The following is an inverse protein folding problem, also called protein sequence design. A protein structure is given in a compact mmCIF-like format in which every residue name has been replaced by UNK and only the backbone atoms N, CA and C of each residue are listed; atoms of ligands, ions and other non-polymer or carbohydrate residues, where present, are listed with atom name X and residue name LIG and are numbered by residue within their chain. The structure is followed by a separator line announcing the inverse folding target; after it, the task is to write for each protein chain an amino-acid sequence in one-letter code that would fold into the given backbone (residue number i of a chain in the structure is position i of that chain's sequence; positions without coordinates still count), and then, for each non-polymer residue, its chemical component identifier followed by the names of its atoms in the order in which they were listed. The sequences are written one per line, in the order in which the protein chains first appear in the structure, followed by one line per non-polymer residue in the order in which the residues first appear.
data_IF_816562000723
#
_entry.id   IF_816562000723
#
_cell.length_a   1.000
_cell.length_b   1.000
_cell.length_c   1.000
_cell.angle_alpha   90.00
_cell.angle_beta   90.00
_cell.angle_gamma   90.00
#
_symmetry.space_group_name_H-M   'P 1'
#
loop_
_entity.id
_entity.type
_entity.pdbx_description
1 polymer ?
#
# COMPACT_ATOMS: atom_id res chain seq x y z
N UNK A 1 25.84 -9.37 -8.14
CA UNK A 1 24.60 -8.88 -7.90
C UNK A 1 24.90 -7.80 -7.30
N UNK A 2 24.87 -6.49 -8.12
CA UNK A 2 24.32 -5.13 -7.11
C UNK A 2 22.77 -5.16 -6.30
N UNK A 3 22.84 -4.34 -5.18
CA UNK A 3 22.20 -3.65 -4.44
C UNK A 3 20.57 -3.66 -5.51
N UNK A 4 20.47 -3.04 -6.66
CA UNK A 4 19.96 -2.25 -7.18
C UNK A 4 19.39 -3.82 -8.31
N UNK A 5 20.29 -4.61 -8.51
CA UNK A 5 19.67 -6.21 -9.17
C UNK A 5 19.14 -6.86 -8.25
N UNK A 6 19.48 -6.67 -6.90
CA UNK A 6 18.47 -7.87 -6.06
C UNK A 6 17.04 -7.07 -5.62
N UNK A 7 17.00 -5.79 -5.64
CA UNK A 7 15.85 -4.91 -5.46
C UNK A 7 14.79 -5.47 -6.70
N UNK A 8 15.63 -5.14 -7.74
CA UNK A 8 14.55 -5.55 -9.20
C UNK A 8 14.33 -7.29 -9.26
N UNK A 9 15.34 -8.29 -8.60
CA UNK A 9 15.14 -9.56 -8.69
C UNK A 9 13.89 -10.02 -7.90
N UNK A 10 13.56 -8.99 -6.70
CA UNK A 10 12.72 -9.11 -5.60
C UNK A 10 11.60 -8.79 -6.20
N UNK A 11 11.41 -7.90 -6.99
CA UNK A 11 9.97 -6.76 -7.41
C UNK A 11 9.58 -7.94 -8.47
N UNK A 12 10.52 -8.94 -9.42
CA UNK A 12 10.21 -9.60 -10.64
C UNK A 12 10.35 -11.24 -10.44
N UNK A 13 10.27 -11.69 -9.46
CA UNK A 13 10.34 -13.41 -8.68
C UNK A 13 9.02 -13.64 -8.61
N UNK A 14 8.71 -14.52 -9.70
CA UNK A 14 7.05 -14.90 -9.69
C UNK A 14 6.08 -13.97 -10.35
N UNK A 15 5.79 -12.95 -11.54
CA UNK A 15 5.55 -12.53 -12.33
C UNK A 15 5.19 -13.05 -13.55
N UNK A 16 5.06 -14.45 -13.47
CA UNK A 16 4.59 -15.20 -14.39
C UNK A 16 2.93 -15.51 -13.94
N UNK A 17 2.16 -15.41 -14.67
CA UNK A 17 0.66 -16.07 -14.81
C UNK A 17 -0.38 -15.47 -14.20
N UNK A 18 -0.41 -14.73 -13.67
CA UNK A 18 -1.50 -13.81 -13.04
C UNK A 18 -1.31 -12.14 -13.39
N UNK A 19 -1.22 -11.63 -14.95
CA UNK A 19 -1.62 -10.53 -15.60
C UNK A 19 -3.01 -10.17 -15.28
N UNK A 20 -3.86 -9.59 -14.42
CA UNK A 20 -4.66 -8.77 -14.59
C UNK A 20 -4.19 -7.83 -15.76
N UNK A 21 -4.89 -7.73 -16.41
CA UNK A 21 -4.72 -6.87 -17.96
C UNK A 21 -5.66 -5.81 -17.35
N UNK A 22 -5.42 -4.77 -16.92
CA UNK A 22 -6.01 -3.70 -17.07
C UNK A 22 -6.54 -3.20 -18.55
N UNK A 23 -7.86 -3.63 -18.74
CA UNK A 23 -8.20 -3.02 -20.34
C UNK A 23 -7.88 -2.06 -20.57
N UNK A 24 -7.24 -1.31 -20.99
CA UNK A 24 -6.62 0.46 -21.28
C UNK A 24 -8.24 0.64 -22.27
N UNK A 25 -9.01 1.25 -20.80
CA UNK A 25 -10.24 1.83 -21.94
C UNK A 25 -9.41 3.45 -22.30
N UNK A 26 -10.49 3.84 -23.16
CA UNK A 26 -9.42 5.26 -23.76
C UNK A 26 -9.43 6.01 -22.67
N UNK A 27 -8.01 6.75 -22.53
CA UNK A 27 -7.71 7.36 -21.25
C UNK A 27 -8.93 8.72 -21.41
N UNK A 28 -10.29 8.88 -20.71
CA UNK A 28 -11.03 9.93 -20.03
C UNK A 28 -9.46 10.62 -19.11
N UNK A 29 -9.76 11.60 -18.88
CA UNK A 29 -8.78 12.19 -18.12
C UNK A 29 -8.31 11.84 -16.34
N UNK A 30 -7.75 10.68 -16.35
CA UNK A 30 -7.04 10.17 -15.60
C UNK A 30 -7.28 11.40 -13.81
N UNK A 31 -8.15 11.64 -13.61
CA UNK A 31 -8.03 12.35 -12.06
C UNK A 31 -7.49 11.51 -11.95
N UNK A 32 -6.29 12.23 -10.87
CA UNK A 32 -5.19 11.58 -10.79
C UNK A 32 -5.58 11.21 -8.67
N UNK A 33 -6.56 11.30 -8.20
CA UNK A 33 -7.02 11.13 -7.00
C UNK A 33 -6.30 10.24 -6.26
N UNK A 34 -5.03 10.63 -5.65
CA UNK A 34 -4.00 9.83 -4.80
C UNK A 34 -5.00 9.39 -3.25
N UNK A 35 -5.50 10.99 -3.23
CA UNK A 35 -6.33 10.86 -1.47
C UNK A 35 -7.35 10.25 -1.19
N UNK A 36 -8.53 10.13 -2.16
CA UNK A 36 -9.29 9.42 -1.95
C UNK A 36 -8.96 7.36 -2.21
N UNK A 37 -8.12 7.77 -3.18
CA UNK A 37 -7.58 6.23 -3.38
C UNK A 37 -6.72 5.40 -2.39
N UNK A 38 -6.37 6.15 -1.40
CA UNK A 38 -5.59 6.02 -0.24
C UNK A 38 -6.13 5.70 0.73
N UNK A 39 -7.50 6.57 0.74
CA UNK A 39 -8.55 6.23 1.69
C UNK A 39 -9.33 5.03 1.54
N UNK A 40 -9.98 4.81 0.63
CA UNK A 40 -10.57 3.61 0.09
C UNK A 40 -9.20 2.53 -0.02
N UNK A 41 -7.98 2.45 0.33
CA UNK A 41 -7.17 1.29 0.96
C UNK A 41 -7.24 1.20 1.94
N UNK A 42 -7.34 1.99 2.81
CA UNK A 42 -7.25 2.10 4.25
C UNK A 42 -8.97 1.61 4.87
N UNK A 43 -9.91 2.04 4.21
CA UNK A 43 -11.10 1.25 4.25
C UNK A 43 -11.16 -0.04 3.95
N UNK A 44 -10.70 -0.48 2.96
CA UNK A 44 -11.09 -1.88 3.22
C UNK A 44 -9.84 -2.86 3.53
N UNK A 45 -8.66 -2.21 3.92
CA UNK A 45 -7.88 -2.89 4.82
C UNK A 45 -8.49 -3.08 6.21
N UNK A 46 -9.57 -1.93 6.82
CA UNK A 46 -10.51 -2.23 7.92
C UNK A 46 -11.70 -3.46 7.73
N UNK A 47 -12.37 -2.85 6.71
CA UNK A 47 -13.27 -4.13 6.25
C UNK A 47 -12.31 -5.32 6.58
N UNK A 48 -11.69 -5.86 5.81
CA UNK A 48 -10.75 -7.28 5.63
C UNK A 48 -10.67 -7.58 7.18
N UNK A 49 -9.94 -6.59 8.20
CA UNK A 49 -10.09 -6.68 9.19
C UNK A 49 -10.93 -7.19 10.28
N UNK A 50 -11.97 -6.73 9.96
CA UNK A 50 -13.62 -6.89 10.90
C UNK A 50 -13.98 -8.71 10.48
N UNK A 51 -13.15 -8.93 9.12
CA UNK A 51 -13.69 -10.29 8.58
C UNK A 51 -13.27 -11.88 9.31
N UNK A 52 -11.85 -11.24 9.81
CA UNK A 52 -11.01 -12.19 10.46
C UNK A 52 -11.43 -12.60 11.80
N UNK A 53 -11.53 -14.02 11.83
CA UNK A 53 -11.45 -14.87 13.16
C UNK A 53 -10.41 -14.09 14.39
N UNK A 54 -11.01 -13.65 15.45
CA UNK A 54 -10.02 -13.04 16.10
C UNK A 54 -9.46 -14.33 17.37
N UNK A 55 -8.04 -14.47 17.51
CA UNK A 55 -7.72 -15.30 18.39
C UNK A 55 -6.41 -14.85 19.00
N UNK A 56 -5.51 -15.77 19.65
CA UNK A 56 -4.55 -14.81 20.37
C UNK A 56 -3.66 -14.36 19.27
N UNK A 57 -3.41 -15.13 17.99
CA UNK A 57 -2.29 -15.59 16.96
C UNK A 57 -3.01 -14.26 15.95
N UNK A 58 -3.78 -14.21 16.25
CA UNK A 58 -4.47 -13.26 14.72
C UNK A 58 -4.49 -12.22 15.29
N UNK A 59 -5.10 -11.70 16.21
CA UNK A 59 -4.85 -10.52 16.78
C UNK A 59 -3.85 -9.34 16.76
N UNK A 60 -2.45 -9.47 16.93
CA UNK A 60 -1.64 -8.41 16.73
C UNK A 60 -1.15 -8.76 15.24
N UNK A 61 -1.71 -9.48 14.44
CA UNK A 61 -1.48 -9.67 13.46
C UNK A 61 -2.47 -8.15 12.45
N UNK A 62 -3.49 -8.58 13.12
CA UNK A 62 -4.36 -7.45 12.77
C UNK A 62 -4.40 -6.06 13.46
N UNK A 63 -3.92 -5.96 14.47
CA UNK A 63 -3.66 -4.65 14.73
C UNK A 63 -2.32 -4.28 14.13
N UNK A 64 -1.49 -4.49 13.39
CA UNK A 64 -0.11 -4.34 12.60
C UNK A 64 -0.89 -3.89 10.91
N UNK A 65 -1.79 -5.12 11.12
CA UNK A 65 -2.26 -4.87 9.41
C UNK A 65 -3.12 -3.75 9.46
N UNK A 66 -4.03 -3.11 10.41
CA UNK A 66 -4.71 -2.02 10.30
C UNK A 66 -4.03 -0.57 10.43
N UNK A 67 -2.80 -0.89 11.47
CA UNK A 67 -1.97 0.16 11.57
C UNK A 67 -0.85 0.88 10.50
N UNK A 68 -0.65 -0.13 9.91
CA UNK A 68 -0.01 0.31 8.33
C UNK A 68 -0.49 0.22 7.40
N UNK A 69 -2.10 -0.37 7.09
CA UNK A 69 -2.55 -0.26 5.95
C UNK A 69 -3.34 1.03 6.25
N UNK A 70 -3.98 1.81 6.84
CA UNK A 70 -4.20 3.07 7.12
C UNK A 70 -3.13 4.40 7.32
N UNK A 71 -1.65 3.60 7.68
CA UNK A 71 -0.88 5.01 7.78
C UNK A 71 -0.66 5.61 5.99
N UNK A 72 -0.83 4.67 5.27
CA UNK A 72 -0.47 5.04 4.03
C UNK A 72 -1.62 6.53 3.26
N UNK A 73 -2.48 6.30 4.00
CA UNK A 73 -3.80 7.38 3.48
C UNK A 73 -3.20 8.89 4.50
N UNK A 74 -3.13 8.20 5.54
CA UNK A 74 -2.93 8.94 6.93
C UNK A 74 -1.14 10.60 6.09
N UNK A 75 0.07 9.17 6.08
CA UNK A 75 0.78 10.00 5.57
C UNK A 75 0.82 10.75 3.60
N UNK A 76 -0.58 9.98 3.32
CA UNK A 76 -0.41 11.11 1.75
C UNK A 76 -1.03 12.34 1.85
N UNK A 77 -2.05 12.06 2.66
CA UNK A 77 -2.45 13.73 3.35
C UNK A 77 -1.77 14.09 4.05
N UNK A 78 -0.66 14.22 4.71
CA UNK A 78 0.75 14.82 4.88
C UNK A 78 1.58 15.48 3.80
N UNK A 79 1.28 14.57 2.60
CA UNK A 79 2.41 14.64 1.50
C UNK A 79 1.66 15.56 0.69
N UNK A 80 0.00 16.17 0.46
CA UNK A 80 -0.65 16.79 0.07
C UNK A 80 -0.36 18.43 0.37
N UNK A 81 -0.29 18.19 1.76
CA UNK A 81 -0.11 19.18 2.63
C UNK A 81 1.30 19.87 2.36
N UNK A 82 2.40 19.51 2.27
CA UNK A 82 3.76 19.27 2.06
C UNK A 82 4.16 21.02 1.69
N UNK A 83 4.87 21.36 2.34
CA UNK A 83 4.92 22.77 2.16
C UNK A 83 6.55 22.87 1.15
N UNK A 84 6.99 21.91 0.62
CA UNK A 84 8.23 21.44 -0.07
C UNK A 84 8.35 20.07 -0.81
N UNK A 85 8.72 20.54 -1.99
CA UNK A 85 8.98 19.32 -2.72
C UNK A 85 9.93 18.26 -2.19
N UNK A 86 10.85 18.48 -0.85
CA UNK A 86 11.28 17.50 -0.16
C UNK A 86 10.55 17.19 0.87
N UNK A 87 9.91 17.68 1.14
CA UNK A 87 9.17 17.09 2.57
C UNK A 87 7.80 15.97 1.78
N UNK A 88 7.50 16.78 0.89
CA UNK A 88 6.47 15.84 -0.07
C UNK A 88 7.28 14.51 -0.55
N UNK A 89 8.37 14.23 -0.68
CA UNK A 89 8.73 13.23 -1.10
C UNK A 89 9.43 11.88 -0.75
N UNK A 90 9.26 13.18 0.76
CA UNK A 90 9.73 12.13 2.33
C UNK A 90 8.33 11.62 2.38
N UNK A 91 7.29 12.10 2.81
CA UNK A 91 5.82 11.79 2.82
C UNK A 91 5.26 10.77 1.96
N UNK A 92 5.63 10.81 0.95
CA UNK A 92 5.62 10.14 -0.25
C UNK A 92 6.47 8.70 -0.03
N UNK A 93 7.29 8.61 0.50
CA UNK A 93 8.89 7.50 0.85
C UNK A 93 8.52 7.05 2.34
N UNK A 94 7.46 7.55 3.22
CA UNK A 94 6.74 6.84 3.90
C UNK A 94 5.62 6.17 3.51
N UNK A 95 4.50 6.59 3.27
CA UNK A 95 3.48 5.56 2.22
C UNK A 95 3.73 4.57 1.61
N UNK A 96 5.14 4.10 0.66
CA UNK A 96 5.41 2.96 -0.07
C UNK A 96 6.02 2.26 1.47
N UNK A 97 6.88 2.63 2.42
CA UNK A 97 7.15 1.90 3.18
C UNK A 97 5.92 1.05 4.29
N UNK A 98 4.82 1.78 4.69
CA UNK A 98 4.05 1.30 5.28
C UNK A 98 2.87 0.50 3.88
N UNK A 99 2.69 0.71 2.78
CA UNK A 99 2.19 0.41 1.76
C UNK A 99 3.34 -1.58 1.76
N UNK A 100 4.71 -1.54 1.87
CA UNK A 100 4.95 -2.87 1.57
C UNK A 100 4.91 -3.64 3.15
N UNK A 101 4.45 -2.63 3.89
CA UNK A 101 4.55 -3.53 5.28
C UNK A 101 2.87 -4.01 5.27
N UNK A 102 1.72 -3.39 5.08
CA UNK A 102 0.80 -3.80 4.74
C UNK A 102 0.46 -5.24 3.58
N UNK A 103 1.25 -5.34 2.38
CA UNK A 103 1.49 -6.00 1.83
C UNK A 103 2.16 -7.46 2.68
N UNK A 104 3.04 -7.55 3.76
CA UNK A 104 3.77 -8.34 4.45
C UNK A 104 2.88 -9.30 5.00
N UNK A 105 1.45 -8.37 6.16
CA UNK A 105 0.89 -8.75 7.24
C UNK A 105 -0.41 -9.08 6.33
N UNK A 106 -0.73 -8.69 4.89
CA UNK A 106 -1.96 -9.91 3.86
C UNK A 106 -1.01 -11.26 3.52
N UNK A 107 0.09 -11.29 3.91
CA UNK A 107 0.59 -12.32 3.62
C UNK A 107 0.60 -13.50 4.83
N UNK A 108 0.10 -12.45 5.82
CA UNK A 108 0.47 -13.37 7.03
C UNK A 108 -0.59 -13.75 7.68
N UNK A 109 -1.69 -13.07 7.15
CA UNK A 109 -3.03 -13.36 7.48
C UNK A 109 -3.41 -14.79 6.72
#
# INVERSE_FOLDING_TARGET
MTKDELEDAFWNEGRESHAVRETIEPASQRTYDLDERTACFGEAIIDFANIIPRTPVTRPLIEQLVGCGTSVGANYCEADDAVSKKEFRLRCGTCKKEARETKYFLRMI
#
